data_IF_566892118186
#
_entry.id   IF_566892118186
#
_cell.length_a   1.000
_cell.length_b   1.000
_cell.length_c   1.000
_cell.angle_alpha   90.00
_cell.angle_beta   90.00
_cell.angle_gamma   90.00
#
_symmetry.space_group_name_H-M   'P 1'
#
loop_
_entity.id
_entity.type
_entity.pdbx_description
1 polymer ?
#
# COMPACT_ATOMS: atom_id res chain seq x y z
N UNK A 1 22.76 -39.94 -50.11
CA UNK A 1 23.84 -41.03 -50.64
C UNK A 1 24.69 -41.02 -49.66
N UNK A 2 24.68 -42.41 -48.93
CA UNK A 2 26.18 -42.72 -48.29
C UNK A 2 25.28 -42.49 -46.96
N UNK A 3 24.89 -43.78 -45.95
CA UNK A 3 25.14 -45.37 -45.93
C UNK A 3 27.06 -45.14 -45.21
N UNK A 4 27.15 -45.53 -43.72
CA UNK A 4 27.65 -46.65 -43.48
C UNK A 4 27.47 -46.71 -41.66
N UNK A 5 26.71 -47.94 -41.82
CA UNK A 5 26.95 -49.20 -40.47
C UNK A 5 28.67 -49.83 -40.59
N UNK A 6 28.44 -50.99 -39.90
CA UNK A 6 28.35 -51.21 -38.66
C UNK A 6 29.94 -51.69 -37.61
N UNK A 7 30.34 -52.40 -36.99
CA UNK A 7 30.96 -53.29 -36.64
C UNK A 7 30.35 -53.58 -34.93
N UNK A 8 30.20 -54.76 -34.98
CA UNK A 8 29.75 -55.69 -33.84
C UNK A 8 30.42 -56.44 -32.97
N UNK A 9 30.73 -56.21 -31.79
CA UNK A 9 31.30 -57.50 -31.29
C UNK A 9 30.71 -58.20 -29.90
N UNK A 10 30.78 -59.40 -30.27
CA UNK A 10 29.94 -60.74 -29.56
C UNK A 10 30.53 -61.38 -28.30
N UNK A 11 29.29 -62.23 -27.60
CA UNK A 11 30.22 -63.52 -26.88
C UNK A 11 30.61 -63.05 -25.77
N UNK A 12 29.21 -63.70 -24.81
CA UNK A 12 29.11 -64.82 -23.91
C UNK A 12 27.84 -65.50 -23.35
N UNK A 13 27.36 -66.85 -23.51
CA UNK A 13 25.97 -67.10 -22.73
C UNK A 13 26.57 -67.84 -21.75
N UNK A 14 25.88 -68.10 -20.46
CA UNK A 14 25.63 -68.98 -19.55
C UNK A 14 24.38 -69.26 -18.75
N UNK A 15 23.61 -70.17 -19.22
CA UNK A 15 22.06 -70.33 -18.75
C UNK A 15 21.96 -70.42 -16.96
N UNK A 16 20.57 -70.64 -16.62
CA UNK A 16 20.43 -70.92 -15.60
C UNK A 16 20.34 -70.51 -14.33
N UNK A 17 18.86 -69.85 -13.60
CA UNK A 17 18.38 -70.70 -12.94
C UNK A 17 17.48 -69.69 -11.83
N UNK A 18 16.14 -70.14 -11.60
CA UNK A 18 14.49 -69.56 -10.56
C UNK A 18 14.97 -69.33 -9.62
N UNK A 19 14.46 -67.89 -9.31
CA UNK A 19 14.04 -67.43 -8.19
C UNK A 19 13.20 -66.05 -8.24
N UNK A 20 11.99 -66.08 -8.00
CA UNK A 20 10.85 -65.64 -7.72
C UNK A 20 11.45 -64.40 -6.36
N UNK A 21 11.37 -63.68 -6.00
CA UNK A 21 11.11 -62.99 -4.75
C UNK A 21 10.98 -61.45 -5.38
N UNK A 22 10.42 -60.58 -3.83
CA UNK A 22 9.55 -59.50 -4.68
C UNK A 22 9.75 -58.00 -5.00
N UNK A 23 8.82 -57.35 -5.49
CA UNK A 23 8.79 -55.84 -5.21
C UNK A 23 9.40 -55.07 -4.51
N UNK A 24 9.80 -54.26 -4.53
CA UNK A 24 10.26 -52.67 -3.64
C UNK A 24 9.00 -51.85 -4.27
N UNK A 25 7.92 -51.90 -3.46
CA UNK A 25 7.24 -50.96 -3.25
C UNK A 25 8.23 -49.38 -3.09
N UNK A 26 7.51 -47.93 -3.22
CA UNK A 26 8.12 -47.02 -2.90
C UNK A 26 8.81 -45.94 -3.41
N UNK A 27 8.64 -45.61 -4.27
CA UNK A 27 8.92 -44.40 -5.02
C UNK A 27 8.19 -42.64 -4.87
N UNK A 28 6.84 -42.66 -4.15
CA UNK A 28 6.35 -41.90 -4.13
C UNK A 28 6.23 -40.59 -2.99
N UNK A 29 7.00 -41.22 -2.35
CA UNK A 29 7.39 -39.98 -0.90
C UNK A 29 8.16 -38.85 -1.57
N UNK A 30 9.38 -39.38 -2.68
CA UNK A 30 10.23 -38.11 -2.40
C UNK A 30 9.68 -37.09 -3.46
N UNK A 31 8.91 -37.19 -4.30
CA UNK A 31 8.30 -36.41 -5.37
C UNK A 31 7.23 -35.47 -4.92
N UNK A 32 6.92 -35.69 -3.40
CA UNK A 32 5.84 -34.30 -2.72
C UNK A 32 7.06 -33.23 -2.05
N UNK A 33 7.90 -33.76 -1.28
CA UNK A 33 8.89 -33.21 -0.40
C UNK A 33 9.51 -31.73 -1.55
N UNK A 34 10.02 -32.62 -2.79
CA UNK A 34 10.51 -32.00 -3.76
C UNK A 34 9.65 -30.80 -4.87
N UNK A 35 8.06 -31.09 -4.90
CA UNK A 35 7.02 -30.08 -4.99
C UNK A 35 6.89 -29.20 -4.33
N UNK A 36 6.87 -29.45 -3.12
CA UNK A 36 6.75 -28.65 -1.96
C UNK A 36 8.04 -27.63 -1.84
N UNK A 37 8.84 -28.13 -1.76
CA UNK A 37 10.15 -26.91 -1.83
C UNK A 37 9.99 -26.03 -3.27
N UNK A 38 9.81 -26.58 -4.60
CA UNK A 38 9.27 -26.09 -5.47
C UNK A 38 8.10 -24.89 -5.52
N UNK A 39 7.38 -25.18 -4.88
CA UNK A 39 6.07 -24.45 -4.72
C UNK A 39 6.55 -23.13 -3.86
N UNK A 40 7.17 -23.51 -2.65
CA UNK A 40 7.31 -22.61 -1.83
C UNK A 40 8.73 -21.33 -2.04
N UNK A 41 9.86 -21.91 -3.01
CA UNK A 41 10.46 -21.08 -3.62
C UNK A 41 10.58 -20.63 -4.78
N UNK A 42 9.17 -20.89 -4.93
CA UNK A 42 8.62 -20.12 -6.19
C UNK A 42 7.34 -19.10 -5.79
N UNK A 43 6.89 -19.31 -4.36
CA UNK A 43 5.90 -18.17 -3.87
C UNK A 43 7.04 -17.32 -3.45
N UNK A 44 8.09 -17.84 -2.72
CA UNK A 44 8.92 -16.77 -2.54
C UNK A 44 9.86 -15.83 -3.54
N UNK A 45 10.06 -16.46 -4.10
CA UNK A 45 10.49 -16.00 -5.73
C UNK A 45 9.31 -14.68 -6.43
N UNK A 46 8.21 -14.51 -6.50
CA UNK A 46 7.25 -13.87 -6.45
C UNK A 46 6.84 -13.14 -5.62
N UNK A 47 7.02 -13.92 -4.40
CA UNK A 47 7.09 -12.35 -3.31
C UNK A 47 8.11 -11.55 -3.27
N UNK A 48 9.62 -11.91 -3.78
CA UNK A 48 10.70 -11.10 -3.90
C UNK A 48 10.77 -10.43 -5.08
N UNK A 49 10.01 -11.11 -6.07
CA UNK A 49 10.16 -10.00 -7.74
C UNK A 49 8.61 -8.85 -7.29
N UNK A 50 7.44 -9.26 -6.30
CA UNK A 50 6.75 -8.18 -6.34
C UNK A 50 7.39 -7.39 -5.33
N UNK A 51 8.54 -7.59 -4.37
CA UNK A 51 9.22 -6.74 -3.45
C UNK A 51 9.83 -6.17 -4.13
N UNK A 52 10.23 -5.61 -5.08
CA UNK A 52 11.67 -5.28 -6.05
C UNK A 52 11.07 -3.37 -5.60
N UNK A 53 11.38 -2.65 -4.78
CA UNK A 53 11.33 -1.76 -4.73
C UNK A 53 11.48 -0.67 -5.99
N UNK A 54 10.59 -0.64 -7.46
CA UNK A 54 10.66 0.65 -8.53
C UNK A 54 11.10 1.56 -7.33
N UNK A 55 11.97 2.46 -7.92
CA UNK A 55 12.47 3.95 -7.27
C UNK A 55 12.82 4.03 -5.95
N UNK A 56 13.67 4.30 -5.56
CA UNK A 56 14.66 4.62 -4.51
C UNK A 56 14.11 5.67 -4.36
N UNK A 57 12.95 6.35 -3.09
CA UNK A 57 12.57 7.44 -2.62
C UNK A 57 13.95 7.96 -1.91
N UNK A 58 14.34 9.03 -2.28
CA UNK A 58 15.37 10.11 -1.48
C UNK A 58 14.82 9.78 0.15
N UNK A 59 15.44 9.29 1.16
CA UNK A 59 15.10 8.98 2.17
C UNK A 59 14.35 10.19 2.69
N UNK A 60 14.90 11.10 2.61
CA UNK A 60 13.69 12.83 3.04
C UNK A 60 12.42 12.71 2.92
N UNK A 61 11.44 12.25 1.76
CA UNK A 61 10.17 11.70 1.48
C UNK A 61 9.45 11.10 2.59
N UNK A 62 10.36 9.80 2.96
CA UNK A 62 9.85 8.78 3.68
C UNK A 62 9.79 9.22 5.05
N UNK A 63 11.07 9.93 5.78
CA UNK A 63 10.70 10.17 6.76
C UNK A 63 9.61 11.43 6.73
N UNK A 64 9.43 12.45 6.24
CA UNK A 64 8.38 13.19 6.57
C UNK A 64 6.79 12.37 6.46
N UNK A 65 6.84 11.47 5.25
CA UNK A 65 5.60 10.94 5.20
C UNK A 65 4.94 10.08 6.95
N UNK A 66 6.34 8.92 7.23
CA UNK A 66 6.28 8.69 8.71
C UNK A 66 6.06 9.46 9.87
N UNK A 67 6.72 10.94 9.77
CA UNK A 67 6.20 12.09 10.70
C UNK A 67 4.73 12.60 10.80
N UNK A 68 4.00 13.15 9.29
CA UNK A 68 2.77 13.04 8.98
C UNK A 68 1.92 11.81 9.47
N UNK A 69 2.19 10.52 8.91
CA UNK A 69 1.72 9.64 9.81
C UNK A 69 1.26 9.46 11.31
N UNK A 70 2.21 9.95 11.90
CA UNK A 70 2.31 10.11 13.60
C UNK A 70 1.68 11.17 13.78
N UNK A 71 1.86 12.50 13.53
CA UNK A 71 1.11 13.72 13.28
C UNK A 71 -0.38 13.46 13.56
N UNK A 72 -0.94 12.85 12.32
CA UNK A 72 -2.15 12.59 11.99
C UNK A 72 -2.66 11.53 13.72
N UNK A 73 -1.73 10.26 13.51
CA UNK A 73 -1.93 9.40 14.74
C UNK A 73 -2.36 10.03 15.86
N UNK A 74 -1.61 10.70 16.74
CA UNK A 74 -1.83 11.37 18.08
C UNK A 74 -3.16 12.23 18.07
N UNK A 75 -2.96 13.04 16.91
CA UNK A 75 -3.99 14.38 16.64
C UNK A 75 -5.20 13.98 16.99
N UNK A 76 -5.93 12.70 16.03
CA UNK A 76 -7.01 12.00 15.73
C UNK A 76 -7.48 11.44 17.27
N UNK A 77 -6.51 10.96 18.37
CA UNK A 77 -7.43 10.26 19.72
C UNK A 77 -7.53 11.53 19.98
N UNK A 78 -7.16 12.74 20.50
CA UNK A 78 -7.23 13.81 21.18
C UNK A 78 -8.32 14.53 20.57
N UNK A 79 -8.40 14.83 19.26
CA UNK A 79 -9.89 15.27 18.23
C UNK A 79 -11.09 14.05 18.80
N UNK A 80 -10.66 13.11 18.74
CA UNK A 80 -12.09 12.05 19.24
C UNK A 80 -12.10 12.28 20.54
N UNK A 81 -11.31 12.70 21.69
CA UNK A 81 -12.11 12.86 23.35
C UNK A 81 -12.20 14.29 23.29
N UNK A 82 -12.28 14.73 22.59
CA UNK A 82 -13.05 16.19 22.35
C UNK A 82 -14.74 15.88 21.83
N UNK A 83 -14.30 15.41 20.91
CA UNK A 83 -16.19 15.00 19.82
C UNK A 83 -16.59 14.43 21.14
N UNK A 84 -16.16 12.97 22.37
CA UNK A 84 -17.28 12.34 22.82
C UNK A 84 -17.49 13.20 24.18
N UNK A 85 -16.28 14.28 24.41
CA UNK A 85 -17.18 14.98 25.78
C UNK A 85 -18.54 16.05 25.07
N UNK A 86 -19.21 15.88 24.33
CA UNK A 86 -20.65 16.12 23.46
C UNK A 86 -20.42 17.82 23.20
N UNK A 87 -18.83 18.70 24.02
CA UNK A 87 -19.32 20.14 24.26
C UNK A 87 -19.01 20.76 22.88
N UNK A 88 -18.37 19.88 22.12
CA UNK A 88 -17.87 20.99 20.93
C UNK A 88 -18.04 19.56 19.25
N UNK A 89 -18.92 19.98 18.62
CA UNK A 89 -19.53 19.56 17.49
C UNK A 89 -18.45 19.24 16.50
N UNK A 90 -18.36 18.39 15.51
CA UNK A 90 -17.35 17.95 14.77
C UNK A 90 -17.05 18.86 13.49
N UNK A 91 -17.76 20.10 13.21
CA UNK A 91 -17.65 21.14 12.14
C UNK A 91 -16.92 22.18 13.42
N UNK A 92 -17.21 22.38 14.39
CA UNK A 92 -16.82 23.56 15.37
C UNK A 92 -14.85 22.98 15.76
N UNK A 93 -15.14 21.81 15.93
CA UNK A 93 -13.95 20.98 16.05
C UNK A 93 -12.86 21.05 14.70
N UNK A 94 -12.83 21.15 13.76
CA UNK A 94 -12.29 21.20 12.56
C UNK A 94 -11.88 22.72 12.16
N UNK A 95 -12.79 23.85 12.52
CA UNK A 95 -12.70 25.27 12.07
C UNK A 95 -11.96 25.55 13.42
N UNK A 96 -11.92 25.28 14.81
CA UNK A 96 -10.69 25.26 15.62
C UNK A 96 -9.06 25.09 15.05
N UNK A 97 -9.17 23.65 14.83
CA UNK A 97 -8.22 23.16 14.74
C UNK A 97 -7.64 23.59 13.68
N UNK A 98 -8.57 24.27 12.36
CA UNK A 98 -8.01 24.92 11.31
C UNK A 98 -7.48 26.26 10.99
N UNK A 99 -8.21 27.11 12.23
CA UNK A 99 -7.98 28.26 12.63
C UNK A 99 -6.25 28.56 13.44
N UNK A 100 -6.46 27.30 14.29
CA UNK A 100 -4.99 27.01 15.08
C UNK A 100 -3.69 26.65 14.28
N UNK A 101 -4.05 26.14 13.26
CA UNK A 101 -3.09 25.72 12.32
C UNK A 101 -2.87 26.71 11.24
N UNK A 102 -3.49 27.56 10.57
CA UNK A 102 -3.37 28.71 9.67
C UNK A 102 -2.27 29.36 10.30
N UNK A 103 -1.77 29.82 11.20
CA UNK A 103 -0.93 30.54 11.33
C UNK A 103 0.83 29.82 11.97
N UNK A 104 0.41 28.96 12.20
CA UNK A 104 2.04 28.14 11.94
C UNK A 104 1.83 27.42 10.33
N UNK A 105 1.27 27.38 9.53
CA UNK A 105 1.30 27.12 8.22
C UNK A 105 1.93 28.31 7.55
N UNK A 106 1.34 29.63 7.92
CA UNK A 106 2.29 30.99 6.95
C UNK A 106 3.04 31.07 7.73
N UNK A 107 3.40 30.45 9.35
CA UNK A 107 4.99 31.09 9.67
C UNK A 107 5.83 30.12 9.26
N UNK A 108 5.67 28.91 8.89
CA UNK A 108 6.17 27.57 8.30
C UNK A 108 6.36 27.79 6.48
N UNK A 109 5.88 28.56 5.95
CA UNK A 109 5.65 29.31 4.41
C UNK A 109 6.64 30.07 4.60
N UNK A 110 6.64 31.47 6.09
CA UNK A 110 7.63 32.33 5.79
C UNK A 110 8.82 31.95 6.00
N UNK A 111 9.11 31.15 6.67
CA UNK A 111 10.38 30.67 7.16
C UNK A 111 11.15 29.65 5.74
N UNK A 112 10.60 28.76 5.21
CA UNK A 112 10.89 28.10 4.28
C UNK A 112 11.32 29.12 3.08
N UNK A 113 10.46 30.48 2.49
CA UNK A 113 10.71 31.45 1.32
C UNK A 113 12.19 32.29 1.89
N UNK A 114 12.02 32.52 2.74
CA UNK A 114 12.96 33.51 3.99
C UNK A 114 14.37 33.32 4.06
N UNK A 115 14.52 32.05 4.60
CA UNK A 115 15.62 31.45 5.17
C UNK A 115 16.45 30.06 4.08
N UNK A 116 15.67 29.48 3.85
CA UNK A 116 15.65 28.28 2.85
C UNK A 116 15.29 28.46 1.66
N UNK A 117 15.16 29.47 0.77
CA UNK A 117 14.35 29.41 -0.45
C UNK A 117 14.05 28.19 -1.60
N UNK A 118 13.13 27.48 -0.62
CA UNK A 118 12.60 25.91 -1.15
C UNK A 118 11.55 26.17 -2.04
N UNK A 119 10.78 27.59 -1.57
CA UNK A 119 9.62 27.67 -2.32
C UNK A 119 9.65 28.89 -3.49
N UNK A 120 9.32 28.76 -4.70
CA UNK A 120 8.79 29.79 -5.48
C UNK A 120 8.16 30.95 -4.85
N UNK A 121 8.86 32.39 -4.66
CA UNK A 121 8.28 33.28 -4.45
C UNK A 121 7.28 34.64 -5.10
N UNK A 122 7.18 33.81 -6.34
CA UNK A 122 6.19 34.40 -7.08
C UNK A 122 5.05 33.82 -7.65
N UNK A 123 4.77 32.76 -6.95
CA UNK A 123 2.94 31.95 -7.17
C UNK A 123 1.77 32.76 -7.29
N UNK A 124 2.51 33.88 -6.98
CA UNK A 124 0.70 35.07 -6.85
C UNK A 124 0.53 35.31 -8.56
N UNK A 125 1.83 35.51 -9.70
CA UNK A 125 1.49 35.42 -10.96
C UNK A 125 1.18 34.05 -10.97
N UNK A 126 0.31 33.32 -10.94
CA UNK A 126 -0.01 31.34 -11.16
C UNK A 126 -1.11 31.88 -11.79
N UNK A 127 -1.39 30.94 -13.25
CA UNK A 127 -2.80 30.69 -13.99
C UNK A 127 -3.61 30.87 -13.24
N UNK A 128 -5.10 31.10 -13.96
CA UNK A 128 -6.55 30.98 -13.56
C UNK A 128 -6.52 29.52 -13.08
N UNK A 129 -6.31 28.86 -13.70
CA UNK A 129 -6.59 27.07 -13.90
C UNK A 129 -5.98 26.29 -12.63
N UNK A 130 -4.61 26.91 -12.06
CA UNK A 130 -3.79 26.68 -11.27
C UNK A 130 -4.38 26.91 -9.85
N UNK A 131 -4.64 28.00 -9.72
CA UNK A 131 -5.82 28.98 -8.58
C UNK A 131 -7.08 28.09 -8.35
N UNK A 132 -7.18 27.78 -9.57
CA UNK A 132 -9.34 26.87 -9.90
C UNK A 132 -8.76 25.47 -8.81
N UNK A 133 -7.57 24.76 -9.58
CA UNK A 133 -7.34 23.51 -8.74
C UNK A 133 -6.71 24.02 -7.61
N UNK A 134 -6.09 24.45 -6.83
CA UNK A 134 -5.85 24.93 -5.69
C UNK A 134 -6.90 25.28 -4.47
N UNK A 135 -7.84 26.46 -5.29
CA UNK A 135 -8.96 26.33 -4.11
C UNK A 135 -9.79 25.74 -4.31
N UNK A 136 -10.21 25.24 -5.73
CA UNK A 136 -11.24 24.39 -5.55
C UNK A 136 -11.29 22.46 -5.04
N UNK A 137 -9.98 22.27 -5.81
CA UNK A 137 -9.82 20.89 -5.54
C UNK A 137 -8.89 20.41 -4.07
N UNK A 138 -8.03 21.69 -4.46
CA UNK A 138 -7.23 21.29 -2.87
C UNK A 138 -8.09 21.74 -1.79
N UNK A 139 -8.38 23.30 -1.66
CA UNK A 139 -9.22 24.08 -0.51
C UNK A 139 -10.41 23.50 -0.15
N UNK A 140 -11.35 23.44 -1.33
CA UNK A 140 -13.08 23.09 -1.15
C UNK A 140 -13.07 21.41 -0.62
N UNK A 141 -12.59 20.67 -1.66
CA UNK A 141 -13.23 19.45 -2.28
C UNK A 141 -12.13 18.72 -0.85
N UNK A 142 -11.03 18.74 -0.85
CA UNK A 142 -9.86 18.24 -0.21
C UNK A 142 -9.68 18.65 1.31
N UNK A 143 -10.10 20.04 1.59
CA UNK A 143 -9.60 20.23 2.52
C UNK A 143 -11.40 20.90 3.12
N UNK A 144 -11.98 21.46 3.10
CA UNK A 144 -13.40 21.54 3.58
C UNK A 144 -14.43 20.07 3.45
N UNK A 145 -14.57 20.35 2.58
CA UNK A 145 -15.76 18.37 2.50
C UNK A 145 -15.27 17.22 3.05
N UNK A 146 -13.69 17.16 2.57
CA UNK A 146 -13.02 16.18 3.20
C UNK A 146 -13.02 16.07 4.44
N UNK A 147 -12.39 16.98 5.35
CA UNK A 147 -12.40 17.26 6.91
C UNK A 147 -13.75 16.94 7.93
N UNK A 148 -14.80 17.94 6.71
CA UNK A 148 -16.11 17.58 7.51
C UNK A 148 -17.04 16.22 7.51
N UNK A 149 -16.53 16.05 6.39
CA UNK A 149 -17.23 14.27 6.36
C UNK A 149 -16.31 13.59 7.22
N UNK A 150 -15.01 13.38 7.03
CA UNK A 150 -14.33 12.47 8.27
C UNK A 150 -14.82 13.42 9.62
N UNK A 151 -14.68 14.02 10.16
CA UNK A 151 -14.86 14.39 11.23
C UNK A 151 -16.42 14.39 11.72
N UNK A 152 -17.41 14.31 11.45
CA UNK A 152 -18.56 13.75 11.21
C UNK A 152 -18.86 12.49 11.35
N UNK A 153 -18.12 11.38 10.05
CA UNK A 153 -18.04 9.74 10.82
C UNK A 153 -17.36 9.31 12.13
N UNK A 154 -16.12 10.45 12.35
CA UNK A 154 -15.21 10.01 13.76
C UNK A 154 -16.18 10.51 14.71
N UNK A 155 -17.15 11.55 14.57
CA UNK A 155 -18.28 11.65 15.58
C UNK A 155 -19.27 10.76 16.34
N UNK A 156 -19.50 9.97 14.68
CA UNK A 156 -20.41 9.05 14.87
C UNK A 156 -19.77 6.92 15.43
N UNK A 157 -18.61 7.10 14.74
CA UNK A 157 -17.79 5.94 14.83
C UNK A 157 -16.53 5.96 15.57
N UNK A 158 -15.69 4.65 15.79
CA UNK A 158 -14.31 4.37 16.26
C UNK A 158 -13.70 4.94 15.61
N UNK A 159 -12.61 5.53 16.01
CA UNK A 159 -11.12 5.71 15.14
C UNK A 159 -10.87 4.89 14.26
N UNK A 160 -10.25 3.72 15.20
CA UNK A 160 -9.84 2.49 14.55
C UNK A 160 -10.07 2.17 13.62
N UNK A 161 -11.97 2.34 13.78
CA UNK A 161 -12.59 1.73 12.39
C UNK A 161 -12.56 3.11 11.10
N UNK A 162 -12.90 3.98 11.43
CA UNK A 162 -13.26 5.19 10.53
C UNK A 162 -12.18 5.94 9.89
N UNK A 163 -10.83 5.95 10.39
CA UNK A 163 -9.69 6.56 10.10
C UNK A 163 -9.33 5.44 9.17
N UNK A 164 -9.00 3.85 8.76
CA UNK A 164 -7.92 3.10 8.39
C UNK A 164 -8.92 3.17 6.95
N UNK A 165 -10.28 3.21 6.86
CA UNK A 165 -11.56 3.20 5.66
C UNK A 165 -10.85 4.57 4.97
N UNK A 166 -11.00 5.15 5.69
CA UNK A 166 -10.95 6.89 4.75
C UNK A 166 -9.37 6.68 4.53
N UNK A 167 -8.44 6.10 5.29
CA UNK A 167 -7.43 6.12 4.34
C UNK A 167 -6.55 5.49 3.72
N UNK A 168 -7.15 4.17 3.62
CA UNK A 168 -7.19 3.26 2.29
C UNK A 168 -7.57 3.56 1.10
N UNK A 169 -8.32 4.35 1.05
CA UNK A 169 -9.77 4.60 -0.29
C UNK A 169 -8.23 5.93 -0.51
N UNK A 170 -7.63 7.08 0.53
CA UNK A 170 -7.38 7.96 -0.43
C UNK A 170 -6.22 7.55 -1.50
N UNK A 171 -5.35 6.80 -0.72
CA UNK A 171 -5.03 5.84 -1.93
C UNK A 171 -5.03 5.49 -3.04
N UNK A 172 -5.95 4.88 -2.63
CA UNK A 172 -6.56 4.07 -3.99
C UNK A 172 -7.39 4.80 -4.96
N UNK A 173 -8.41 6.20 -4.63
CA UNK A 173 -8.41 6.85 -5.59
C UNK A 173 -7.38 8.20 -6.19
N UNK A 174 -6.38 8.41 -5.01
CA UNK A 174 -5.04 8.95 -5.79
C UNK A 174 -4.47 8.37 -7.11
N UNK A 175 -4.23 6.94 -6.72
CA UNK A 175 -3.31 6.37 -7.93
C UNK A 175 -4.74 6.17 -9.29
N UNK A 176 -6.02 5.70 -9.03
CA UNK A 176 -6.60 5.98 -9.93
C UNK A 176 -6.77 7.49 -10.59
N UNK A 177 -6.80 8.54 -9.81
CA UNK A 177 -6.62 9.89 -10.69
C UNK A 177 -5.53 10.33 -11.14
N UNK A 178 -4.23 9.95 -10.65
CA UNK A 178 -2.93 9.51 -11.04
C UNK A 178 -2.92 9.30 -12.53
N UNK A 179 -3.65 8.11 -12.87
CA UNK A 179 -2.78 7.64 -14.01
C UNK A 179 -4.48 7.91 -14.99
N UNK A 180 -5.63 8.13 -14.14
CA UNK A 180 -6.44 8.95 -15.41
C UNK A 180 -6.33 10.37 -15.86
N UNK A 181 -6.06 11.36 -15.16
CA UNK A 181 -5.86 12.73 -15.26
C UNK A 181 -4.59 13.08 -15.09
N UNK A 182 -3.61 12.61 -14.15
CA UNK A 182 -1.65 13.18 -14.49
C UNK A 182 -1.23 12.37 -15.79
N UNK A 183 -2.00 11.07 -16.41
CA UNK A 183 -1.20 10.53 -16.92
C UNK A 183 -0.12 9.33 -15.95
N UNK A 184 -0.01 9.42 -15.17
CA UNK A 184 0.65 8.37 -14.43
C UNK A 184 1.10 6.55 -15.18
N UNK A 185 1.73 6.02 -15.18
CA UNK A 185 1.73 4.45 -15.61
C UNK A 185 1.37 3.84 -14.38
N UNK A 186 0.13 2.99 -14.83
CA UNK A 186 -0.88 2.25 -13.94
C UNK A 186 -0.10 0.94 -14.17
N UNK A 187 1.17 0.31 -13.02
CA UNK A 187 1.98 -1.15 -13.08
C UNK A 187 1.36 -1.64 -11.68
N UNK A 188 1.58 -3.06 -12.35
CA UNK A 188 0.68 -4.20 -11.47
C UNK A 188 0.97 -3.86 -10.23
N UNK A 189 2.12 -3.73 -9.63
CA UNK A 189 2.80 -3.42 -8.44
C UNK A 189 1.58 -2.05 -7.68
N UNK A 190 1.92 -1.41 -8.27
CA UNK A 190 0.89 -0.40 -7.64
C UNK A 190 -0.78 -0.42 -7.38
N UNK A 191 -1.09 -1.59 -8.21
CA UNK A 191 -2.85 -2.33 -8.25
C UNK A 191 -2.81 -3.39 -7.20
N UNK A 192 -1.64 -4.02 -6.66
CA UNK A 192 -1.34 -5.21 -5.80
C UNK A 192 -1.59 -4.14 -4.70
N UNK A 193 -0.83 -3.48 -4.36
CA UNK A 193 -0.22 -2.32 -3.11
C UNK A 193 -1.57 -1.80 -2.30
N UNK A 194 -2.32 -1.03 -3.50
CA UNK A 194 -3.62 -1.14 -3.29
C UNK A 194 -4.53 -1.83 -3.10
N UNK A 195 -4.44 -2.92 -3.42
CA UNK A 195 -5.61 -4.75 -3.34
C UNK A 195 -5.18 -5.01 -1.53
N UNK A 196 -3.92 -4.90 -1.43
CA UNK A 196 -2.92 -5.07 0.26
C UNK A 196 -3.79 -3.83 1.64
N UNK A 197 -3.73 -2.75 0.92
CA UNK A 197 -3.78 -2.06 1.62
C UNK A 197 -5.77 -1.82 1.76
N UNK A 198 -6.30 -2.15 0.89
CA UNK A 198 -7.65 -2.63 1.34
C UNK A 198 -8.09 -3.49 1.69
N UNK A 199 -7.50 -4.75 1.67
CA UNK A 199 -7.29 -5.91 2.54
C UNK A 199 -7.18 -5.90 4.27
N UNK A 200 -6.23 -5.08 4.02
CA UNK A 200 -5.30 -4.63 5.66
C UNK A 200 -6.91 -3.83 6.35
N UNK A 201 -6.98 -3.08 5.77
CA UNK A 201 -8.41 -2.60 6.53
C UNK A 201 -9.64 -3.05 6.09
N UNK A 202 -9.96 -4.07 5.31
CA UNK A 202 -10.75 -5.03 5.69
C UNK A 202 -10.63 -5.69 7.17
N UNK A 203 -9.61 -6.28 7.00
CA UNK A 203 -9.02 -7.22 8.17
C UNK A 203 -8.73 -6.40 9.71
N UNK A 204 -8.58 -5.18 9.91
CA UNK A 204 -8.58 -4.19 10.64
C UNK A 204 -9.95 -3.73 11.24
N UNK A 205 -10.92 -3.43 10.10
CA UNK A 205 -12.21 -3.09 10.41
C UNK A 205 -13.15 -4.61 10.69
N UNK A 206 -13.22 -5.53 10.43
CA UNK A 206 -14.06 -6.81 10.48
C UNK A 206 -14.39 -6.63 11.82
N UNK A 207 -15.46 -7.12 12.36
CA UNK A 207 -16.10 -7.90 13.72
C UNK A 207 -15.46 -8.83 14.00
N UNK A 208 -15.03 -8.99 15.06
CA UNK A 208 -14.98 -10.44 15.58
C UNK A 208 -16.26 -10.64 16.19
N UNK A 209 -17.11 -11.48 16.26
CA UNK A 209 -18.31 -12.13 16.15
C UNK A 209 -18.12 -11.65 17.99
N UNK A 210 -19.46 -11.01 18.54
CA UNK A 210 -19.25 -11.38 20.20
C UNK A 210 -20.04 -12.88 20.80
N UNK A 211 -19.00 -13.43 21.33
CA UNK A 211 -18.93 -14.79 21.45
C UNK A 211 -20.19 -14.72 22.52
N UNK A 212 -20.93 -16.12 22.45
CA UNK A 212 -22.44 -15.96 23.01
C UNK A 212 -21.76 -16.22 24.53
#
# INVERSE_FOLDING_TARGET
MRIWSPTACAWKAKTSKSKCEPAPACSRRQSVHSSLFTVHSSLFTVHRSLFTPPHQLPMKPILFAIAAGLCWGIGEVFTKSVLHSGKIGPVTAIAVRSAVALPFLWLAYWWLTHHLAREPRDWMHADGLTWLKLIVGSGLIAGAGGMIFFYAALNLGEVSRIKPIAFALAPATGVLLGWLALGEPMTVKKLTGIALILLGVVLLTGRTAPTP
#
